data_IF_830842354491
#
_entry.id   IF_830842354491
#
_cell.length_a   1.000
_cell.length_b   1.000
_cell.length_c   1.000
_cell.angle_alpha   90.00
_cell.angle_beta   90.00
_cell.angle_gamma   90.00
#
_symmetry.space_group_name_H-M   'P 1'
#
loop_
_entity.id
_entity.type
_entity.pdbx_description
1 polymer ?
#
# COMPACT_ATOMS: atom_id res chain seq x y z
N UNK A 1 2.57 5.16 -21.15
CA UNK A 1 2.01 3.71 -20.81
C UNK A 1 3.60 3.51 -19.67
N UNK A 2 3.35 3.39 -17.92
CA UNK A 2 4.30 2.73 -17.25
C UNK A 2 4.94 0.99 -18.01
N UNK A 3 6.03 0.94 -18.03
CA UNK A 3 6.46 -0.66 -18.38
C UNK A 3 6.20 -1.41 -16.88
N UNK A 4 5.07 -2.42 -17.20
CA UNK A 4 5.31 -3.17 -16.14
C UNK A 4 6.54 -3.66 -15.62
N UNK A 5 6.89 -3.28 -14.20
CA UNK A 5 8.22 -3.39 -13.64
C UNK A 5 8.15 -5.27 -13.39
N UNK A 6 8.04 -6.21 -14.38
CA UNK A 6 7.67 -7.28 -13.43
C UNK A 6 9.06 -7.30 -12.55
N UNK A 7 8.79 -7.77 -11.13
CA UNK A 7 9.77 -7.82 -10.12
C UNK A 7 10.07 -9.57 -10.02
N UNK A 8 11.15 -10.01 -10.38
CA UNK A 8 11.65 -11.13 -10.44
C UNK A 8 12.16 -11.21 -9.18
N UNK A 9 11.53 -11.96 -7.80
CA UNK A 9 12.47 -11.92 -7.04
C UNK A 9 13.27 -12.86 -6.58
N UNK A 10 14.70 -12.89 -6.44
CA UNK A 10 15.91 -13.89 -6.61
C UNK A 10 15.70 -14.70 -5.54
N UNK A 11 14.64 -15.28 -5.46
CA UNK A 11 14.08 -15.64 -3.50
C UNK A 11 14.14 -17.44 -4.35
N UNK A 12 14.59 -18.40 -3.61
CA UNK A 12 14.88 -19.72 -3.27
C UNK A 12 13.33 -20.53 -3.17
N UNK A 13 12.17 -20.65 -3.60
CA UNK A 13 11.18 -21.38 -2.68
C UNK A 13 11.33 -22.28 -1.68
N UNK A 14 12.29 -22.99 -2.14
CA UNK A 14 12.74 -23.82 -0.75
C UNK A 14 13.10 -23.57 0.30
N UNK A 15 13.44 -22.73 0.60
CA UNK A 15 13.76 -21.98 1.64
C UNK A 15 12.47 -20.80 2.38
N UNK A 16 11.75 -21.05 2.22
CA UNK A 16 10.04 -20.75 2.41
C UNK A 16 9.59 -21.86 3.02
N UNK A 17 9.60 -21.00 4.61
CA UNK A 17 8.67 -22.04 5.65
C UNK A 17 7.25 -21.73 5.76
N UNK A 18 6.63 -20.12 5.47
CA UNK A 18 5.41 -19.85 5.11
C UNK A 18 4.78 -19.11 4.13
N UNK A 19 3.82 -19.03 3.62
CA UNK A 19 3.29 -18.35 2.58
C UNK A 19 2.12 -17.84 3.07
N UNK A 20 1.91 -16.08 3.15
CA UNK A 20 0.81 -15.51 3.82
C UNK A 20 0.03 -14.73 2.39
N UNK A 21 -1.33 -15.57 2.13
CA UNK A 21 -2.37 -15.04 1.38
C UNK A 21 -2.94 -14.06 1.06
N UNK A 22 -3.50 -13.51 0.63
CA UNK A 22 -4.89 -12.68 0.96
C UNK A 22 -5.97 -13.78 0.75
N UNK A 23 -7.79 -13.02 1.19
CA UNK A 23 -8.24 -13.69 1.49
C UNK A 23 -9.31 -14.25 -0.10
N UNK A 24 -8.64 -13.79 -1.03
CA UNK A 24 -9.26 -14.07 -2.61
C UNK A 24 -7.99 -15.14 -2.90
N UNK A 25 -6.67 -15.23 -2.44
CA UNK A 25 -5.67 -16.20 -2.77
C UNK A 25 -4.73 -15.24 -3.49
N UNK A 26 -4.59 -14.20 -3.35
CA UNK A 26 -3.36 -12.63 -4.21
C UNK A 26 -2.21 -12.94 -2.73
N UNK A 27 -1.43 -13.28 -3.80
CA UNK A 27 0.54 -13.25 -3.02
C UNK A 27 0.24 -11.12 -2.57
N UNK A 28 0.57 -11.15 -1.22
CA UNK A 28 0.34 -9.89 -0.78
C UNK A 28 2.10 -9.66 -0.80
N UNK A 29 2.45 -8.49 -1.81
CA UNK A 29 3.66 -7.62 -1.57
C UNK A 29 3.45 -6.40 -0.70
N UNK A 30 4.20 -6.89 0.92
CA UNK A 30 4.09 -5.45 1.71
C UNK A 30 5.42 -4.26 1.40
N UNK A 31 6.20 -4.64 -0.03
CA UNK A 31 6.68 -3.50 -0.65
C UNK A 31 6.38 -2.59 -1.60
N UNK A 32 5.00 -3.00 -2.13
CA UNK A 32 4.11 -2.52 -2.96
C UNK A 32 2.91 -1.95 -1.99
N UNK A 33 2.28 -2.20 -0.71
CA UNK A 33 1.76 -1.71 0.12
C UNK A 33 1.97 -0.79 0.88
N UNK A 34 3.19 -0.94 1.33
CA UNK A 34 3.65 0.24 1.80
C UNK A 34 4.29 1.47 1.15
N UNK A 35 4.44 1.30 -0.42
CA UNK A 35 4.86 2.24 -1.43
C UNK A 35 3.32 2.79 -1.38
N UNK A 36 2.49 2.14 -2.09
CA UNK A 36 0.90 3.21 -2.09
C UNK A 36 0.16 3.30 -1.44
N UNK A 37 0.12 3.19 -0.43
CA UNK A 37 -0.40 4.06 0.65
C UNK A 37 0.50 4.72 1.69
N UNK A 38 1.81 4.77 1.42
CA UNK A 38 2.42 5.87 2.64
C UNK A 38 2.90 7.05 1.46
N UNK A 39 3.75 6.52 0.39
CA UNK A 39 3.85 7.74 -0.54
C UNK A 39 2.86 7.80 -2.04
N UNK A 40 2.56 6.78 -2.31
CA UNK A 40 1.68 7.15 -4.01
C UNK A 40 0.37 7.84 -3.74
N UNK A 41 -0.44 7.12 -2.75
CA UNK A 41 -1.91 8.02 -2.41
C UNK A 41 -1.81 9.38 -2.04
N UNK A 42 -0.77 9.58 -1.00
CA UNK A 42 -0.38 10.92 -0.02
C UNK A 42 0.00 12.31 -1.67
N UNK A 43 1.20 11.73 -2.16
CA UNK A 43 1.69 12.61 -3.34
C UNK A 43 0.61 13.07 -3.69
N UNK A 44 -0.44 12.08 -4.51
CA UNK A 44 -1.57 12.26 -5.69
C UNK A 44 -2.64 12.98 -4.96
N UNK A 45 -2.86 12.77 -3.49
CA UNK A 45 -3.78 13.85 -2.89
C UNK A 45 -3.59 14.91 -2.59
N UNK A 46 -2.28 15.06 -2.45
CA UNK A 46 -1.85 16.75 -2.34
C UNK A 46 -2.02 17.38 -3.48
N UNK A 47 -1.84 16.65 -4.77
CA UNK A 47 -1.60 17.72 -5.86
C UNK A 47 -3.83 17.92 -6.08
N UNK A 48 -4.22 16.97 -6.03
CA UNK A 48 -5.89 17.04 -5.95
C UNK A 48 -6.08 17.88 -4.90
N UNK A 49 -5.23 18.55 -3.63
CA UNK A 49 -6.20 19.04 -2.60
C UNK A 49 -5.33 20.72 -2.52
N UNK A 50 -4.40 20.83 -3.49
CA UNK A 50 -3.58 21.84 -3.22
C UNK A 50 -2.50 22.27 -1.62
N UNK A 51 -2.28 20.57 -1.58
CA UNK A 51 -1.81 20.88 -0.26
C UNK A 51 -0.06 20.01 -0.57
N UNK A 52 0.58 20.39 1.08
CA UNK A 52 2.08 20.30 0.85
C UNK A 52 1.85 18.44 1.26
N UNK A 53 3.03 17.40 0.41
CA UNK A 53 2.62 16.13 0.26
C UNK A 53 3.48 15.92 2.16
N UNK A 54 3.58 16.36 2.69
CA UNK A 54 3.91 16.22 4.74
C UNK A 54 2.14 16.65 5.05
N UNK A 55 1.54 17.40 4.65
CA UNK A 55 0.33 17.75 5.49
C UNK A 55 -0.34 16.78 4.54
N UNK A 56 -0.34 16.51 3.47
CA UNK A 56 -1.45 15.44 2.81
C UNK A 56 -0.97 13.80 3.34
N UNK A 57 0.28 13.76 3.61
CA UNK A 57 0.43 12.22 4.84
C UNK A 57 -0.19 12.27 6.01
N UNK A 58 0.07 13.21 6.55
CA UNK A 58 -0.70 13.85 7.95
C UNK A 58 -2.01 13.15 8.09
N UNK A 59 -3.01 14.15 7.18
CA UNK A 59 -3.92 13.85 7.06
C UNK A 59 -4.86 12.60 6.58
N UNK A 60 -4.00 12.13 5.47
CA UNK A 60 -4.46 10.82 5.26
C UNK A 60 -3.86 9.49 6.39
N UNK A 61 -2.88 9.56 7.11
CA UNK A 61 -2.21 8.67 8.07
C UNK A 61 -3.58 9.28 9.41
N UNK A 62 -4.06 9.76 9.70
CA UNK A 62 -5.03 10.51 10.70
C UNK A 62 -6.40 9.54 9.93
N UNK A 63 -6.85 9.72 9.06
CA UNK A 63 -8.12 8.55 8.49
C UNK A 63 -7.82 7.45 8.70
N UNK A 64 -6.62 6.87 7.90
CA UNK A 64 -6.25 5.82 8.00
C UNK A 64 -6.30 4.58 9.74
N UNK A 65 -5.53 5.53 10.52
CA UNK A 65 -5.56 5.27 11.97
C UNK A 65 -7.51 5.05 12.37
N UNK A 66 -8.01 5.43 12.08
CA UNK A 66 -9.72 6.10 12.51
C UNK A 66 -10.23 4.59 12.01
N UNK A 67 -9.94 4.10 10.97
CA UNK A 67 -10.67 2.70 10.54
C UNK A 67 -9.61 1.07 11.22
N UNK A 68 -8.32 1.46 11.47
CA UNK A 68 -7.42 0.60 11.64
C UNK A 68 -8.03 -0.36 12.90
N UNK A 69 -7.90 -1.49 12.17
CA UNK A 69 -8.71 -2.35 13.01
C UNK A 69 -10.13 -2.92 12.93
N UNK A 70 -10.66 -2.21 11.98
CA UNK A 70 -12.26 -1.88 11.47
C UNK A 70 -12.03 -2.84 10.17
N UNK A 71 -13.25 -3.00 9.50
CA UNK A 71 -13.65 -3.87 8.44
C UNK A 71 -14.12 -2.68 7.46
N UNK A 72 -14.29 -1.16 7.74
CA UNK A 72 -14.42 -0.07 7.35
C UNK A 72 -13.39 0.71 6.35
N UNK A 73 -11.84 -0.36 6.44
CA UNK A 73 -10.89 0.31 5.54
C UNK A 73 -11.29 0.35 3.92
N UNK A 74 -12.39 -1.06 3.28
CA UNK A 74 -13.00 -0.61 1.82
C UNK A 74 -13.62 0.43 1.82
N UNK A 75 -14.40 1.24 2.51
CA UNK A 75 -15.19 2.53 2.43
C UNK A 75 -14.47 3.67 2.88
N UNK A 76 -13.22 3.61 2.99
CA UNK A 76 -12.47 5.18 2.90
C UNK A 76 -12.14 5.74 1.47
#
# INVERSE_FOLDING_TARGET
>A
MAADKIIRPDVSWHDIDTVLLDLDGTLLDKHFDDYFWEQYVPENYSLLRDLSVEQARAELRERYRQVENTLDWTDL
#
